data_IF_547491203636
#
_entry.id   IF_547491203636
#
_cell.length_a   1.000
_cell.length_b   1.000
_cell.length_c   1.000
_cell.angle_alpha   90.00
_cell.angle_beta   90.00
_cell.angle_gamma   90.00
#
_symmetry.space_group_name_H-M   'P 1'
#
loop_
_entity.id
_entity.type
_entity.pdbx_description
1 polymer ?
#
# COMPACT_ATOMS: atom_id res chain seq x y z
N UNK A 1 -21.71 3.41 8.58
CA UNK A 1 -20.88 2.41 7.85
C UNK A 1 -20.41 2.80 6.62
N UNK A 2 -19.75 4.21 6.26
CA UNK A 2 -19.66 4.23 4.95
C UNK A 2 -18.66 2.37 4.41
N UNK A 3 -19.49 2.82 3.22
CA UNK A 3 -18.19 1.45 2.34
C UNK A 3 -17.04 1.99 1.90
N UNK A 4 -15.74 1.79 1.56
CA UNK A 4 -14.93 2.23 1.68
C UNK A 4 -13.99 1.40 0.45
N UNK A 5 -13.63 1.88 -0.77
CA UNK A 5 -12.96 0.57 -1.52
C UNK A 5 -10.99 0.84 -1.08
N UNK A 6 -10.99 -0.42 -0.49
CA UNK A 6 -9.20 -0.64 -0.01
C UNK A 6 -8.40 -0.31 -0.41
N UNK A 7 -8.68 -1.08 -2.07
CA UNK A 7 -8.00 -1.23 -2.82
C UNK A 7 -8.12 -0.93 -4.36
N UNK A 8 -7.24 0.00 -5.00
CA UNK A 8 -7.16 0.24 -6.63
C UNK A 8 -7.71 -0.87 -7.42
N UNK A 9 -7.97 -0.56 -8.76
CA UNK A 9 -8.03 -1.04 -10.16
C UNK A 9 -6.79 -2.65 -10.26
N UNK A 10 -5.93 -1.70 -9.56
CA UNK A 10 -4.09 -2.27 -9.46
C UNK A 10 -4.29 -3.69 -8.70
N UNK A 11 -5.16 -3.19 -7.58
CA UNK A 11 -4.72 -4.32 -6.06
C UNK A 11 -3.93 -3.38 -4.99
N UNK A 12 -4.05 -2.00 -5.30
CA UNK A 12 -2.56 -1.29 -4.44
C UNK A 12 -3.71 -0.36 -3.39
N UNK A 13 -3.43 -0.52 -2.02
CA UNK A 13 -4.11 0.29 -1.60
C UNK A 13 -4.63 1.52 -1.34
N UNK A 14 -5.73 2.00 -1.32
CA UNK A 14 -5.92 3.65 -1.54
C UNK A 14 -5.57 4.67 -1.26
N UNK A 15 -5.57 5.90 -1.56
CA UNK A 15 -5.13 6.96 -0.47
C UNK A 15 -6.15 7.23 0.67
N UNK A 16 -7.50 6.80 0.05
CA UNK A 16 -8.28 7.27 0.68
C UNK A 16 -8.39 6.31 2.04
N UNK A 17 -7.94 4.77 1.69
CA UNK A 17 -7.88 4.09 3.31
C UNK A 17 -6.62 4.20 3.94
N UNK A 18 -5.50 4.69 3.34
CA UNK A 18 -4.32 5.03 4.31
C UNK A 18 -4.89 6.08 5.19
N UNK A 19 -5.10 6.61 4.54
CA UNK A 19 -5.44 8.38 5.89
C UNK A 19 -7.02 7.61 6.82
N UNK A 20 -7.96 6.87 6.42
CA UNK A 20 -8.76 6.23 7.34
C UNK A 20 -8.08 5.63 8.10
N UNK A 21 -7.10 4.67 7.68
CA UNK A 21 -6.50 3.40 8.48
C UNK A 21 -5.56 4.15 9.53
N UNK A 22 -5.28 4.79 8.90
CA UNK A 22 -4.00 6.12 9.76
C UNK A 22 -4.51 6.76 10.90
N UNK A 23 -5.60 7.35 10.97
CA UNK A 23 -6.39 7.74 11.65
C UNK A 23 -6.74 6.98 12.85
N UNK A 24 -7.02 5.57 12.60
CA UNK A 24 -8.02 4.49 13.72
C UNK A 24 -6.67 3.78 14.23
N UNK A 25 -5.95 3.96 13.65
CA UNK A 25 -4.32 3.37 14.34
C UNK A 25 -3.31 3.77 14.68
N UNK A 26 -3.71 4.98 14.93
CA UNK A 26 -3.14 6.01 15.40
C UNK A 26 -3.35 5.80 17.31
N UNK A 27 -4.22 5.08 17.29
CA UNK A 27 -4.50 4.58 18.98
C UNK A 27 -3.76 3.09 18.56
N UNK A 28 -3.38 2.62 18.13
CA UNK A 28 -2.83 1.63 17.82
C UNK A 28 -1.14 1.65 19.14
N UNK A 29 -1.46 0.58 19.93
CA UNK A 29 -0.25 0.48 21.07
C UNK A 29 1.23 0.50 20.60
N UNK A 30 1.05 0.46 18.90
CA UNK A 30 2.59 -0.20 18.02
C UNK A 30 2.83 0.90 17.21
N UNK A 31 3.69 1.55 16.71
CA UNK A 31 4.40 2.82 15.88
C UNK A 31 4.03 1.24 14.32
N UNK A 32 4.00 0.17 14.09
CA UNK A 32 3.48 -1.20 12.94
C UNK A 32 3.22 -0.21 11.73
N UNK A 33 2.02 0.38 11.98
CA UNK A 33 0.74 0.83 10.96
C UNK A 33 1.87 1.80 10.11
N UNK A 34 2.48 2.82 10.82
CA UNK A 34 3.25 3.90 10.57
C UNK A 34 4.30 3.40 9.77
N UNK A 35 5.36 2.52 10.05
CA UNK A 35 6.36 1.91 9.25
C UNK A 35 5.96 1.24 8.13
N UNK A 36 4.85 0.88 7.95
CA UNK A 36 4.67 -0.22 6.72
C UNK A 36 3.71 0.84 5.63
N UNK A 37 3.20 2.35 6.32
CA UNK A 37 2.86 3.49 5.12
C UNK A 37 4.47 4.07 4.71
N UNK A 38 5.11 3.95 5.54
CA UNK A 38 6.71 4.36 4.87
C UNK A 38 7.34 3.56 4.17
N UNK A 39 7.05 2.10 4.37
CA UNK A 39 7.36 1.57 3.73
C UNK A 39 7.07 1.71 2.07
N UNK A 40 5.37 1.38 2.01
CA UNK A 40 4.70 1.44 0.92
C UNK A 40 5.31 2.80 -0.13
N UNK A 41 5.60 3.78 0.84
CA UNK A 41 5.45 5.24 0.35
C UNK A 41 7.14 5.09 -0.55
N UNK A 42 8.23 4.33 -0.23
CA UNK A 42 9.16 4.27 -0.38
C UNK A 42 9.37 3.46 -1.81
N UNK A 43 8.50 2.13 -1.68
CA UNK A 43 7.92 1.47 -2.74
C UNK A 43 7.30 1.97 -4.09
N UNK A 44 6.73 3.00 -3.45
CA UNK A 44 5.84 3.66 -4.70
C UNK A 44 6.77 4.74 -5.29
N UNK A 45 7.73 5.25 -4.65
CA UNK A 45 8.61 6.05 -5.53
C UNK A 45 9.41 5.19 -5.77
N UNK A 46 10.14 4.49 -5.72
CA UNK A 46 10.81 3.45 -6.16
C UNK A 46 10.07 3.03 -7.77
N UNK A 47 9.14 2.40 -7.76
CA UNK A 47 7.84 2.15 -9.14
C UNK A 47 7.75 3.48 -9.96
N UNK A 48 7.85 4.72 -9.46
CA UNK A 48 8.08 5.94 -9.93
C UNK A 48 9.12 6.25 -10.84
N UNK A 49 10.10 5.89 -10.13
CA UNK A 49 11.45 5.95 -10.64
C UNK A 49 11.35 5.07 -11.68
N UNK A 50 11.14 3.74 -11.42
CA UNK A 50 11.26 2.71 -12.59
C UNK A 50 11.11 3.17 -14.10
N UNK A 51 9.11 3.92 -13.85
CA UNK A 51 8.53 4.33 -14.64
C UNK A 51 9.48 5.29 -16.16
N UNK A 52 10.04 5.68 -15.20
CA UNK A 52 10.98 7.05 -15.98
C UNK A 52 12.18 6.53 -16.43
N UNK A 53 12.99 5.92 -15.48
CA UNK A 53 14.62 5.45 -15.78
C UNK A 53 14.17 4.49 -17.03
N UNK A 54 13.15 3.44 -17.24
CA UNK A 54 13.05 2.50 -18.65
C UNK A 54 13.28 3.41 -19.73
N UNK A 55 12.38 4.14 -19.65
CA UNK A 55 12.56 5.59 -20.98
C UNK A 55 13.55 6.40 -21.46
N UNK A 56 14.53 6.45 -20.17
CA UNK A 56 15.71 7.49 -20.35
C UNK A 56 17.23 6.74 -20.35
N UNK A 57 16.61 4.84 -20.21
CA UNK A 57 17.95 3.75 -20.36
C UNK A 57 17.89 2.95 -21.25
N UNK A 58 17.74 2.80 -22.42
CA UNK A 58 17.30 1.86 -23.10
C UNK A 58 18.44 0.47 -23.37
N UNK A 59 19.74 0.78 -22.80
CA UNK A 59 21.31 0.12 -22.95
C UNK A 59 20.52 -1.33 -22.18
N UNK A 60 19.92 -1.24 -21.03
CA UNK A 60 19.18 -2.40 -19.57
C UNK A 60 18.41 -2.95 -19.68
N UNK A 61 17.30 -2.37 -20.89
CA UNK A 61 15.65 -3.01 -20.54
C UNK A 61 15.09 -3.78 -19.80
N UNK A 62 15.50 -4.95 -19.95
CA UNK A 62 15.70 -6.80 -18.97
C UNK A 62 15.58 -6.20 -17.80
N UNK A 63 16.46 -5.47 -17.33
CA UNK A 63 16.95 -5.49 -16.21
C UNK A 63 15.64 -4.72 -15.80
N UNK A 64 15.96 -3.10 -16.35
CA UNK A 64 15.01 -2.23 -15.73
C UNK A 64 13.15 -3.08 -15.91
N UNK A 65 12.68 -3.62 -16.81
CA UNK A 65 11.60 -4.39 -17.22
C UNK A 65 11.14 -5.38 -15.79
N UNK A 66 11.97 -5.90 -15.41
CA UNK A 66 12.17 -6.57 -14.00
C UNK A 66 12.46 -5.82 -12.70
N UNK A 67 12.72 -4.64 -13.37
CA UNK A 67 12.59 -3.82 -11.39
C UNK A 67 11.36 -3.13 -11.34
N UNK A 68 11.00 -3.18 -12.68
CA UNK A 68 9.49 -2.11 -12.48
C UNK A 68 8.30 -3.26 -12.01
N UNK A 69 8.56 -4.70 -12.76
CA UNK A 69 7.73 -5.53 -12.30
C UNK A 69 7.69 -6.00 -10.87
N UNK A 70 8.96 -6.06 -10.22
CA UNK A 70 9.04 -6.40 -9.08
C UNK A 70 8.67 -5.16 -8.05
N UNK A 71 8.72 -4.57 -8.05
CA UNK A 71 8.14 -2.88 -7.88
C UNK A 71 6.84 -2.78 -7.49
N UNK A 72 6.07 -3.29 -8.60
CA UNK A 72 4.72 -3.63 -8.57
C UNK A 72 4.38 -4.66 -7.85
N UNK A 73 4.84 -5.67 -7.36
CA UNK A 73 4.79 -6.63 -6.86
C UNK A 73 5.05 -6.36 -5.04
N UNK A 74 5.84 -5.63 -4.85
CA UNK A 74 6.12 -5.07 -3.43
C UNK A 74 4.84 -4.12 -3.09
N UNK A 75 4.64 -3.30 -4.29
CA UNK A 75 3.42 -2.48 -3.98
C UNK A 75 2.32 -3.59 -3.50
N UNK A 76 1.91 -4.45 -3.90
CA UNK A 76 0.83 -5.43 -3.49
C UNK A 76 0.89 -6.15 -2.35
N UNK A 77 2.34 -6.41 -2.34
CA UNK A 77 2.37 -7.11 -1.46
C UNK A 77 2.46 -6.10 0.36
N UNK A 78 2.86 -4.96 0.31
CA UNK A 78 2.68 -4.04 1.23
C UNK A 78 1.34 -3.65 1.29
N UNK A 79 0.49 -3.36 0.71
CA UNK A 79 -0.69 -3.02 0.71
C UNK A 79 -1.95 -4.06 1.28
N UNK A 80 -1.22 -5.76 1.11
CA UNK A 80 -2.30 -6.55 1.57
C UNK A 80 -1.79 -6.75 3.06
N UNK A 81 -0.25 -6.21 3.35
CA UNK A 81 0.02 -6.63 4.68
C UNK A 81 -0.47 -5.28 5.52
N UNK A 82 -0.72 -3.83 5.13
CA UNK A 82 -1.58 -2.98 6.11
C UNK A 82 -3.01 -3.20 5.55
N UNK A 83 -3.52 -3.85 5.21
CA UNK A 83 -5.10 -4.31 5.16
C UNK A 83 -4.95 -5.25 6.25
N UNK A 84 -4.42 -6.58 5.96
CA UNK A 84 -4.26 -7.56 7.02
C UNK A 84 -4.22 -7.45 8.67
N UNK A 85 -2.67 -6.32 8.56
CA UNK A 85 -2.63 -5.64 10.15
C UNK A 85 -4.09 -5.23 10.48
N UNK A 86 -4.81 -4.04 9.66
CA UNK A 86 -5.57 -3.69 10.09
C UNK A 86 -6.83 -4.59 10.12
N UNK A 87 -7.42 -5.74 9.38
CA UNK A 87 -8.37 -6.61 9.89
C UNK A 87 -7.73 -7.38 11.75
N UNK A 88 -6.47 -7.87 11.85
CA UNK A 88 -5.99 -8.74 12.72
C UNK A 88 -6.08 -7.47 14.33
N UNK A 89 -6.01 -5.67 14.11
CA UNK A 89 -6.62 -4.74 15.04
C UNK A 89 -7.97 -4.24 15.70
N UNK A 90 -9.07 -5.50 14.47
CA UNK A 90 -10.06 -5.54 14.54
C UNK A 90 -10.86 -3.83 13.86
N UNK A 91 -10.00 -3.08 12.62
CA UNK A 91 -9.86 -1.95 12.54
C UNK A 91 -11.02 -2.23 11.49
N UNK A 92 -10.93 -2.83 10.55
CA UNK A 92 -11.63 -3.72 9.38
C UNK A 92 -12.55 -4.87 9.13
N UNK A 93 -13.24 -5.13 8.88
CA UNK A 93 -13.77 -6.68 8.90
C UNK A 93 -13.54 -7.62 8.04
N UNK A 94 -13.67 -8.98 8.02
CA UNK A 94 -13.66 -9.70 6.53
C UNK A 94 -14.29 -9.41 5.27
N UNK A 95 -15.26 -8.72 5.68
CA UNK A 95 -15.76 -7.80 4.00
C UNK A 95 -15.39 -6.72 3.87
N UNK A 96 -14.02 -6.11 4.21
CA UNK A 96 -13.28 -4.58 4.02
C UNK A 96 -14.24 -3.60 4.75
N UNK A 97 -14.77 -3.69 5.18
CA UNK A 97 -15.86 -2.52 5.61
C UNK A 97 -15.05 -2.21 7.40
N UNK A 98 -14.83 -1.11 7.65
CA UNK A 98 -14.50 -0.34 8.87
C UNK A 98 -15.51 -0.61 9.81
N UNK A 99 -14.91 -1.31 10.77
CA UNK A 99 -15.72 -1.63 12.12
C UNK A 99 -15.99 -0.54 12.95
N UNK A 100 -14.94 0.36 13.54
CA UNK A 100 -14.57 1.82 14.25
C UNK A 100 -15.40 2.52 13.87
N UNK A 101 -16.35 3.04 13.67
CA UNK A 101 -16.95 4.64 13.27
C UNK A 101 -16.69 5.43 14.83
N UNK A 102 -15.45 6.05 14.94
CA UNK A 102 -15.73 7.30 16.08
C UNK A 102 -15.60 8.56 15.99
#
# INVERSE_FOLDING_TARGET
MKEINLFNDKGIITKEAIEKLSIIGATASCECPKHLIDILKAVQEFTEYQENCINNTPQDIHTHAWLMATSKNLEHMVSSTIVNLARLEGIIDHNNKIIQED
#
